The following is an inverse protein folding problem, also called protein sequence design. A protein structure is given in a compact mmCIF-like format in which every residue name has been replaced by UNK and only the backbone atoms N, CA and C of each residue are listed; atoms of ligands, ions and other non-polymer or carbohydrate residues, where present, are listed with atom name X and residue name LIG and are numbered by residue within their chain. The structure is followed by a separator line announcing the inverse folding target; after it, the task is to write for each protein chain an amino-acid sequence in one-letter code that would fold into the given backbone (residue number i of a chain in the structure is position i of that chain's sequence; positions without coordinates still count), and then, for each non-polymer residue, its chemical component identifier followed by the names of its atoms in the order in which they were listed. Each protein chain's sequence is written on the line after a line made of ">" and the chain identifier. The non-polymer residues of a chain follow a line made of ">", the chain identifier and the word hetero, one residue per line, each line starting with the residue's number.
data_IF_390194946221
#
_entry.id   IF_390194946221
#
_cell.length_a   1.000
_cell.length_b   1.000
_cell.length_c   1.000
_cell.angle_alpha   90.00
_cell.angle_beta   90.00
_cell.angle_gamma   90.00
#
_symmetry.space_group_name_H-M   'P 1'
#
loop_
_entity.id
_entity.type
_entity.pdbx_description
1 polymer ?
#
# COMPACT_ATOMS: atom_id res chain seq x y z
N UNK A 1 -7.98 -0.57 -18.43
CA UNK A 1 -6.62 -0.28 -17.93
C UNK A 1 -7.04 -0.67 -16.34
N UNK A 2 -6.14 -1.73 -15.68
CA UNK A 2 -5.98 -2.61 -14.95
C UNK A 2 -5.85 -1.00 -13.74
N UNK A 3 -6.84 -1.10 -12.59
CA UNK A 3 -6.56 -0.11 -11.43
C UNK A 3 -6.07 -0.95 -10.21
N UNK A 4 -4.91 -0.70 -9.83
CA UNK A 4 -4.25 -2.04 -8.65
C UNK A 4 -4.31 -1.08 -7.63
N UNK A 5 -4.19 -1.30 -6.31
CA UNK A 5 -3.84 -0.57 -5.21
C UNK A 5 -2.59 -1.55 -4.65
N UNK A 6 -1.50 -1.09 -4.33
CA UNK A 6 -0.45 -1.32 -3.81
C UNK A 6 -0.14 -1.56 -2.41
N UNK A 7 -0.24 -2.58 -1.47
CA UNK A 7 0.42 -2.89 -0.15
C UNK A 7 1.35 -3.33 -0.55
N UNK A 8 2.81 -2.30 0.71
CA UNK A 8 3.98 -2.93 1.09
C UNK A 8 4.72 -1.70 2.18
N UNK A 9 5.26 -2.69 2.45
CA UNK A 9 6.50 -1.57 3.68
C UNK A 9 7.57 -1.63 3.70
N UNK A 10 8.42 -2.76 3.75
CA UNK A 10 9.98 -2.81 3.70
C UNK A 10 10.73 -2.58 2.11
N UNK A 11 11.84 -1.93 1.95
CA UNK A 11 12.78 -1.80 0.82
C UNK A 11 12.32 -3.30 0.05
N UNK A 12 12.37 -4.15 0.09
CA UNK A 12 11.88 -5.41 -0.35
C UNK A 12 10.55 -5.21 -1.07
N UNK A 13 9.82 -4.57 -0.82
CA UNK A 13 8.28 -3.92 -1.51
C UNK A 13 8.74 -3.15 -2.56
N UNK A 14 9.79 -1.96 -2.35
CA UNK A 14 9.93 -0.82 -3.54
C UNK A 14 9.86 -1.40 -4.95
N UNK A 15 11.21 -2.59 -5.16
CA UNK A 15 11.22 -2.87 -6.41
C UNK A 15 9.79 -3.44 -7.06
N UNK A 16 9.44 -3.58 -6.29
CA UNK A 16 7.86 -4.29 -6.86
C UNK A 16 6.46 -2.99 -7.14
N UNK A 17 6.61 -2.06 -6.84
CA UNK A 17 6.06 -0.91 -6.71
C UNK A 17 6.55 -0.56 -7.95
N UNK A 18 8.21 0.17 -8.14
CA UNK A 18 8.84 0.26 -9.54
C UNK A 18 8.61 -0.35 -10.90
N UNK A 19 8.33 -1.84 -10.55
CA UNK A 19 7.83 -2.27 -11.69
C UNK A 19 6.59 -2.24 -12.33
N UNK A 20 5.54 -2.00 -11.40
CA UNK A 20 4.36 -2.53 -11.73
C UNK A 20 3.79 -0.97 -12.26
N UNK A 21 4.62 0.31 -11.84
CA UNK A 21 4.55 1.60 -12.37
C UNK A 21 5.21 1.98 -13.50
N UNK A 22 6.73 1.13 -14.05
CA UNK A 22 7.45 1.04 -15.12
C UNK A 22 6.87 0.20 -16.43
N UNK A 23 5.86 -0.70 -15.91
CA UNK A 23 5.03 -1.75 -16.54
C UNK A 23 3.72 -1.21 -16.94
N UNK A 24 3.47 0.25 -16.47
CA UNK A 24 1.79 1.15 -17.46
C UNK A 24 1.13 0.64 -16.22
N UNK A 25 1.10 0.18 -15.11
CA UNK A 25 -0.73 0.14 -14.67
C UNK A 25 -0.51 0.88 -13.94
N UNK A 26 -2.23 1.19 -13.61
CA UNK A 26 -2.68 2.12 -12.89
C UNK A 26 -2.63 1.99 -11.33
N UNK A 27 -1.15 2.71 -10.56
CA UNK A 27 -1.50 2.50 -8.92
C UNK A 27 -2.14 3.70 -8.95
N UNK A 28 -3.05 3.54 -8.24
CA UNK A 28 -4.43 4.30 -7.54
C UNK A 28 -4.26 4.79 -6.75
N UNK A 29 -3.28 3.99 -5.53
CA UNK A 29 -3.15 4.34 -4.34
C UNK A 29 -2.14 3.68 -3.78
N UNK A 30 -1.08 3.56 -2.70
CA UNK A 30 -0.41 2.83 -1.98
C UNK A 30 -0.78 2.37 -0.53
N UNK A 31 -0.68 1.58 0.19
CA UNK A 31 -1.26 0.87 1.56
C UNK A 31 0.27 0.49 2.14
N UNK A 32 0.52 1.76 3.35
CA UNK A 32 2.29 0.85 3.94
C UNK A 32 1.85 1.07 5.50
N UNK A 33 2.80 0.62 6.03
CA UNK A 33 2.83 0.87 7.89
C UNK A 33 2.44 2.13 8.25
N UNK A 34 2.03 2.69 9.56
CA UNK A 34 2.23 4.46 9.73
C UNK A 34 3.90 4.20 10.04
N UNK A 35 4.60 5.48 9.92
CA UNK A 35 5.96 6.07 10.06
C UNK A 35 5.90 5.46 11.70
N UNK A 36 7.56 4.89 11.49
CA UNK A 36 7.74 4.40 13.07
C UNK A 36 9.44 4.84 13.43
N UNK A 37 9.30 5.17 14.77
CA UNK A 37 10.95 5.17 15.09
C UNK A 37 11.86 4.23 14.32
N UNK A 38 12.76 4.65 13.87
CA UNK A 38 14.00 3.71 13.92
C UNK A 38 15.51 4.03 14.24
N UNK A 39 16.08 3.04 14.25
CA UNK A 39 17.56 2.85 14.83
C UNK A 39 17.71 3.35 16.31
N UNK A 40 19.15 4.00 16.92
CA UNK A 40 19.30 4.07 18.14
C UNK A 40 18.45 5.47 18.74
N UNK A 41 18.84 6.39 18.00
CA UNK A 41 18.01 7.75 18.45
C UNK A 41 16.21 7.76 18.21
N UNK A 42 15.57 6.37 17.49
CA UNK A 42 13.99 6.17 17.35
C UNK A 42 13.62 7.59 16.80
N UNK A 43 14.46 7.61 15.44
CA UNK A 43 13.97 9.24 14.58
C UNK A 43 12.87 8.96 13.99
N UNK A 44 12.19 9.28 13.88
CA UNK A 44 10.21 8.81 13.21
C UNK A 44 10.92 8.94 11.69
N UNK A 45 10.63 7.75 11.14
CA UNK A 45 11.23 7.32 9.51
C UNK A 45 10.21 6.87 8.71
N UNK A 46 9.73 7.58 7.61
CA UNK A 46 8.55 7.00 6.69
C UNK A 46 9.07 5.88 6.26
N UNK A 47 8.08 4.24 6.14
CA UNK A 47 8.30 3.57 5.62
C UNK A 47 9.30 3.97 4.43
N UNK A 48 10.05 2.71 3.19
CA UNK A 48 10.93 2.93 1.97
C UNK A 48 9.38 2.72 0.79
N UNK A 49 8.26 2.27 1.19
CA UNK A 49 7.21 2.11 0.02
C UNK A 49 6.54 3.66 -0.09
N UNK A 50 6.07 4.23 0.96
CA UNK A 50 6.10 5.32 1.04
C UNK A 50 7.12 6.57 0.40
N UNK A 51 8.18 6.29 0.97
CA UNK A 51 8.99 7.54 0.02
C UNK A 51 8.80 7.16 -1.35
N UNK A 52 8.98 5.82 -1.80
CA UNK A 52 8.55 5.46 -2.86
C UNK A 52 7.29 6.14 -3.77
N UNK A 53 6.46 5.95 -2.96
CA UNK A 53 5.28 6.44 -3.54
C UNK A 53 5.04 7.78 -4.07
N UNK A 54 5.48 8.89 -2.84
CA UNK A 54 5.35 9.56 -3.07
C UNK A 54 5.85 10.97 -3.88
N UNK A 55 7.01 10.15 -4.41
CA UNK A 55 7.89 10.61 -5.91
C UNK A 55 7.04 10.05 -7.13
N UNK A 56 6.27 9.70 -7.31
CA UNK A 56 5.85 9.38 -8.38
C UNK A 56 4.23 10.30 -7.95
N UNK A 57 4.16 10.75 -7.27
CA UNK A 57 2.93 11.45 -6.84
C UNK A 57 1.50 10.72 -6.56
N UNK A 58 1.94 9.30 -5.80
CA UNK A 58 0.29 7.97 -5.77
C UNK A 58 0.35 8.48 -4.38
N UNK A 59 -1.28 8.67 -4.35
CA UNK A 59 -1.39 8.92 -2.77
C UNK A 59 -1.44 7.42 -1.90
N UNK A 60 -0.94 7.92 -0.55
CA UNK A 60 -0.63 7.17 0.36
C UNK A 60 -1.60 6.67 1.42
N UNK A 61 -1.94 5.84 1.63
CA UNK A 61 -2.46 5.40 2.96
C UNK A 61 -1.64 4.56 4.49
N UNK A 62 -2.03 5.41 5.22
CA UNK A 62 -1.29 4.41 6.18
C UNK A 62 -2.07 3.98 7.61
N UNK A 63 -3.03 2.92 7.43
CA UNK A 63 -3.64 2.50 8.26
C UNK A 63 -2.82 2.29 9.18
N UNK A 64 -3.52 2.44 10.67
CA UNK A 64 -3.03 1.57 11.98
C UNK A 64 -3.16 0.29 11.97
N UNK A 65 -4.60 -0.13 11.55
CA UNK A 65 -5.02 -1.77 11.38
C UNK A 65 -6.38 -1.67 10.45
N UNK A 66 -5.36 -2.31 9.41
CA UNK A 66 -6.47 -2.34 8.05
C UNK A 66 -7.70 -3.16 8.21
N UNK A 67 -7.76 -3.93 9.34
CA UNK A 67 -8.94 -4.66 9.40
C UNK A 67 -9.79 -3.85 10.12
N UNK A 68 -9.85 -2.68 10.19
CA UNK A 68 -10.81 -1.78 11.06
C UNK A 68 -11.86 -1.37 9.78
N UNK A 69 -13.06 -1.26 10.14
CA UNK A 69 -14.02 -0.54 8.87
C UNK A 69 -13.28 0.85 8.16
N UNK A 70 -13.54 1.39 8.98
CA UNK A 70 -13.03 3.05 8.64
C UNK A 70 -11.84 3.17 7.69
N UNK A 71 -10.66 2.14 8.03
CA UNK A 71 -9.34 1.90 7.60
C UNK A 71 -9.69 0.94 5.97
N UNK A 72 -10.51 0.00 6.19
CA UNK A 72 -10.09 -0.72 4.73
C UNK A 72 -11.18 -0.07 3.61
N UNK A 73 -12.38 0.67 4.11
CA UNK A 73 -13.23 1.41 3.07
C UNK A 73 -12.66 2.46 2.62
N UNK A 74 -11.66 2.96 3.21
CA UNK A 74 -10.47 3.94 2.53
C UNK A 74 -9.94 3.33 1.19
N UNK A 75 -9.76 2.34 1.31
CA UNK A 75 -8.79 1.44 -0.07
C UNK A 75 -9.90 1.08 -1.04
N UNK A 76 -11.14 0.50 -0.45
CA UNK A 76 -12.33 0.52 -1.67
C UNK A 76 -12.90 1.75 -2.21
N UNK A 77 -12.47 2.58 -1.24
CA UNK A 77 -12.72 3.31 -2.18
C UNK A 77 -12.85 4.10 -3.54
N UNK A 78 -11.01 3.85 -3.74
CA UNK A 78 -10.17 3.89 -4.96
C UNK A 78 -10.91 2.84 -6.22
N UNK A 79 -11.62 2.05 -5.40
CA UNK A 79 -12.25 1.23 -6.66
C UNK A 79 -11.51 -0.13 -7.24
N UNK A 80 -10.15 -0.63 -6.76
CA UNK A 80 -9.25 -1.10 -7.23
C UNK A 80 -9.99 -2.53 -7.96
N UNK A 81 -9.40 -2.44 -8.94
CA UNK A 81 -9.70 -4.11 -10.18
C UNK A 81 -8.38 -5.23 -9.21
N UNK A 82 -7.10 -4.92 -8.92
CA UNK A 82 -6.63 -6.12 -7.99
C UNK A 82 -6.01 -5.18 -6.59
N UNK A 83 -5.68 -5.58 -5.87
CA UNK A 83 -4.84 -5.46 -4.79
C UNK A 83 -3.58 -6.39 -5.21
N UNK A 84 -2.24 -5.91 -5.33
CA UNK A 84 -1.23 -6.65 -4.72
C UNK A 84 -0.62 -6.21 -3.61
N UNK A 85 -0.27 -7.12 -2.71
CA UNK A 85 0.59 -7.26 -1.51
C UNK A 85 1.71 -7.54 -1.62
N UNK A 86 2.69 -6.76 -0.94
CA UNK A 86 4.35 -7.91 -0.90
C UNK A 86 4.97 -7.38 0.72
N UNK A 87 4.91 -7.92 1.52
CA UNK A 87 5.64 -8.04 3.05
C UNK A 87 4.41 -6.64 3.65
N UNK A 88 3.35 -6.52 3.54
CA UNK A 88 2.85 -5.50 4.23
C UNK A 88 2.61 -5.66 6.01
N UNK A 89 2.70 -6.58 6.44
CA UNK A 89 2.51 -7.10 7.72
C UNK A 89 1.61 -6.96 8.60
N UNK A 90 0.29 -6.83 8.02
CA UNK A 90 -1.04 -6.71 8.52
C UNK A 90 -1.89 -7.80 7.92
N UNK A 91 -2.80 -8.17 8.57
CA UNK A 91 -3.85 -9.62 7.95
C UNK A 91 -4.70 -8.87 7.07
N UNK A 92 -5.53 -8.91 5.89
CA UNK A 92 -6.34 -8.24 5.02
C UNK A 92 -7.38 -9.18 5.77
N UNK A 93 -8.49 -8.12 6.16
CA UNK A 93 -9.65 -8.26 6.17
C UNK A 93 -10.54 -9.43 4.95
N UNK A 94 -11.51 -9.85 4.97
CA UNK A 94 -12.05 -10.48 4.03
C UNK A 94 -12.75 -9.64 3.16
N UNK A 95 -13.52 -8.73 3.58
CA UNK A 95 -13.96 -7.26 2.32
C UNK A 95 -12.85 -6.75 1.58
N UNK A 96 -11.63 -6.94 1.66
CA UNK A 96 -10.28 -6.66 0.74
C UNK A 96 -10.41 -7.85 0.04
N UNK A 97 -9.89 -8.96 0.30
CA UNK A 97 -10.14 -10.16 -0.51
C UNK A 97 -11.29 -10.35 -1.27
N UNK A 98 -12.50 -9.84 -1.45
CA UNK A 98 -13.52 -10.41 -1.86
C UNK A 98 -13.57 -9.35 -2.92
N UNK A 99 -13.65 -7.76 -2.78
CA UNK A 99 -13.70 -6.59 -3.70
C UNK A 99 -13.12 -6.41 -5.01
N UNK A 100 -12.21 -6.60 -4.93
CA UNK A 100 -11.32 -6.61 -6.04
C UNK A 100 -11.46 -7.55 -7.39
N UNK A 101 -12.26 -7.24 -8.57
CA UNK A 101 -12.44 -8.19 -9.70
C UNK A 101 -11.37 -9.20 -9.80
N UNK A 102 -10.24 -9.13 -9.35
CA UNK A 102 -9.31 -10.89 -9.71
C UNK A 102 -8.32 -10.90 -8.56
N UNK A 103 -8.78 -10.61 -7.25
CA UNK A 103 -9.41 -11.16 -6.18
C UNK A 103 -8.87 -10.31 -5.35
#
# INVERSE_FOLDING_TARGET
>A
MIKVVFMGTPDFSVPILKQLIEDGYNIAAVVTQPDKPKGRKRELTPPPVKVEAEKHGIPVLQPTKIREKEQYEQVLAFKPDLIVTAAFGQILPKALLDAPKYG
#
